data_IF_562023846136
#
_entry.id   IF_562023846136
#
_cell.length_a   1.000
_cell.length_b   1.000
_cell.length_c   1.000
_cell.angle_alpha   90.00
_cell.angle_beta   90.00
_cell.angle_gamma   90.00
#
_symmetry.space_group_name_H-M   'P 1'
#
loop_
_entity.id
_entity.type
_entity.pdbx_description
1 polymer ?
#
# COMPACT_ATOMS: atom_id res chain seq x y z
N UNK A 1 -55.45 -44.05 -49.68
CA UNK A 1 -55.75 -42.81 -50.21
C UNK A 1 -56.04 -41.71 -49.62
N UNK A 2 -55.12 -40.66 -49.66
CA UNK A 2 -54.57 -39.40 -49.56
C UNK A 2 -54.84 -39.09 -47.36
N UNK A 3 -53.76 -38.04 -47.22
CA UNK A 3 -53.06 -36.95 -48.39
C UNK A 3 -52.17 -36.38 -47.00
N UNK A 4 -51.49 -36.00 -47.14
CA UNK A 4 -50.02 -35.44 -46.52
C UNK A 4 -50.30 -33.99 -45.76
N UNK A 5 -49.82 -33.93 -44.59
CA UNK A 5 -49.37 -32.61 -44.06
C UNK A 5 -48.27 -32.64 -43.36
N UNK A 6 -46.84 -31.70 -43.97
CA UNK A 6 -45.51 -31.48 -43.67
C UNK A 6 -45.83 -30.53 -41.95
N UNK A 7 -45.80 -30.62 -41.11
CA UNK A 7 -45.51 -29.43 -40.01
C UNK A 7 -43.91 -29.50 -39.92
N UNK A 8 -43.68 -28.39 -40.64
CA UNK A 8 -41.87 -28.53 -40.36
C UNK A 8 -41.75 -27.66 -39.25
N UNK A 9 -41.60 -27.58 -37.94
CA UNK A 9 -41.37 -27.16 -36.82
C UNK A 9 -39.70 -26.66 -36.96
N UNK A 10 -39.24 -25.65 -37.43
CA UNK A 10 -37.99 -25.16 -37.36
C UNK A 10 -37.75 -24.97 -36.42
N UNK A 11 -36.50 -25.64 -35.62
CA UNK A 11 -36.13 -25.32 -34.36
C UNK A 11 -35.22 -24.78 -35.03
N UNK A 12 -35.34 -23.31 -34.11
CA UNK A 12 -34.46 -22.04 -33.87
C UNK A 12 -33.16 -22.40 -32.96
N UNK A 13 -31.94 -22.56 -33.61
CA UNK A 13 -30.82 -22.58 -32.57
C UNK A 13 -30.41 -21.22 -31.93
N UNK A 14 -30.76 -21.22 -30.78
CA UNK A 14 -29.52 -20.18 -29.44
C UNK A 14 -28.80 -21.29 -28.97
N UNK A 15 -28.37 -21.25 -29.83
CA UNK A 15 -26.96 -21.58 -28.74
C UNK A 15 -26.21 -20.25 -28.47
N UNK A 16 -26.39 -19.65 -26.92
CA UNK A 16 -25.74 -18.65 -27.02
C UNK A 16 -24.48 -19.38 -26.46
N UNK A 17 -23.16 -19.75 -27.20
CA UNK A 17 -21.96 -18.92 -26.73
C UNK A 17 -21.35 -18.25 -26.14
N UNK A 18 -21.55 -17.74 -25.25
CA UNK A 18 -20.76 -16.90 -24.51
C UNK A 18 -19.45 -17.01 -24.17
N UNK A 19 -18.30 -16.74 -25.51
CA UNK A 19 -16.97 -16.67 -24.76
C UNK A 19 -17.05 -15.01 -25.09
N UNK A 20 -16.51 -15.05 -23.81
CA UNK A 20 -15.95 -13.50 -23.42
C UNK A 20 -14.69 -13.85 -23.39
N UNK A 21 -13.96 -13.77 -24.45
CA UNK A 21 -11.92 -13.80 -24.91
C UNK A 21 -12.33 -12.15 -24.23
N UNK A 22 -11.31 -12.45 -23.38
CA UNK A 22 -10.08 -11.38 -22.93
C UNK A 22 -9.38 -12.15 -21.74
N UNK A 23 -8.86 -12.92 -22.11
CA UNK A 23 -7.62 -13.32 -21.27
C UNK A 23 -6.88 -12.43 -21.99
N UNK A 24 -6.38 -11.04 -21.82
CA UNK A 24 -5.29 -10.27 -21.96
C UNK A 24 -4.13 -11.31 -21.29
N UNK A 25 -2.76 -11.96 -22.30
CA UNK A 25 -1.71 -11.98 -21.77
C UNK A 25 -1.14 -11.57 -20.66
N UNK A 26 -1.62 -11.64 -19.56
CA UNK A 26 -0.31 -11.66 -18.27
C UNK A 26 0.53 -12.41 -18.35
N UNK A 27 1.63 -11.90 -19.08
CA UNK A 27 2.69 -12.09 -19.26
C UNK A 27 3.33 -12.23 -17.45
N UNK A 28 3.71 -13.04 -16.78
CA UNK A 28 4.15 -13.21 -15.73
C UNK A 28 5.28 -12.04 -15.65
N UNK A 29 5.06 -10.99 -14.32
CA UNK A 29 6.21 -9.95 -14.42
C UNK A 29 7.51 -10.70 -14.29
N UNK A 30 8.42 -10.27 -15.08
CA UNK A 30 9.85 -10.81 -14.51
C UNK A 30 10.21 -10.12 -13.05
N UNK A 31 9.87 -9.57 -12.80
CA UNK A 31 9.58 -8.76 -11.22
C UNK A 31 9.00 -9.25 -10.13
N UNK A 32 9.18 -10.31 -9.01
CA UNK A 32 8.39 -10.10 -8.24
C UNK A 32 8.00 -9.69 -7.34
N UNK A 33 6.65 -9.74 -7.11
CA UNK A 33 6.04 -8.65 -5.97
C UNK A 33 5.59 -9.36 -4.69
N UNK A 34 6.03 -10.68 -4.37
CA UNK A 34 6.28 -11.25 -3.52
C UNK A 34 6.97 -11.67 -3.15
N UNK A 35 7.71 -10.98 -2.48
CA UNK A 35 9.55 -11.08 -1.72
C UNK A 35 9.42 -10.62 -0.60
N UNK A 36 10.38 -10.66 0.55
CA UNK A 36 10.23 -10.43 1.98
C UNK A 36 10.14 -8.85 1.76
N UNK A 37 9.78 -8.16 2.64
CA UNK A 37 9.62 -6.88 2.78
C UNK A 37 10.96 -6.05 2.62
N UNK A 38 10.97 -4.86 2.14
CA UNK A 38 12.66 -4.45 1.68
C UNK A 38 13.52 -5.26 0.73
N UNK A 39 13.19 -6.20 -0.19
CA UNK A 39 13.82 -6.64 -0.59
C UNK A 39 13.71 -5.71 -2.23
N UNK A 40 12.62 -4.72 -2.12
CA UNK A 40 12.77 -3.76 -2.82
C UNK A 40 13.36 -2.75 -2.69
N UNK A 41 13.53 -2.23 -1.69
CA UNK A 41 14.39 -0.99 -1.09
C UNK A 41 15.30 -0.22 -2.37
N UNK A 42 15.66 -0.68 -3.17
CA UNK A 42 16.42 -0.28 -3.84
C UNK A 42 15.76 0.10 -5.43
N UNK A 43 15.09 -0.78 -5.05
CA UNK A 43 14.31 -0.48 -6.25
C UNK A 43 13.58 0.53 -6.31
N UNK A 44 12.67 0.94 -5.20
CA UNK A 44 12.43 2.17 -4.83
C UNK A 44 13.38 3.48 -4.94
N UNK A 45 14.21 3.14 -4.02
CA UNK A 45 15.48 4.25 -3.76
C UNK A 45 16.04 5.44 -5.17
N UNK A 46 16.74 4.24 -5.94
CA UNK A 46 17.15 4.57 -6.87
C UNK A 46 16.64 4.44 -8.61
N UNK A 47 17.24 5.19 -9.53
CA UNK A 47 16.25 4.47 -10.83
C UNK A 47 17.29 3.73 -11.52
N UNK A 48 17.88 2.97 -11.13
CA UNK A 48 18.68 1.95 -11.54
C UNK A 48 18.10 0.82 -12.49
N UNK A 49 17.23 0.17 -11.79
CA UNK A 49 15.98 -0.99 -12.67
C UNK A 49 14.53 0.28 -12.72
N UNK A 50 13.96 0.66 -11.77
CA UNK A 50 12.32 1.91 -12.55
C UNK A 50 13.02 3.25 -12.32
N UNK A 51 12.62 3.64 -13.37
CA UNK A 51 12.87 5.25 -13.63
C UNK A 51 11.58 5.95 -12.99
N UNK A 52 10.49 5.05 -12.94
CA UNK A 52 8.70 5.53 -12.36
C UNK A 52 7.90 4.74 -11.53
N UNK A 53 7.20 5.08 -11.00
CA UNK A 53 6.60 4.24 -9.99
C UNK A 53 4.93 4.26 -10.45
N UNK A 54 4.10 3.19 -10.05
CA UNK A 54 2.52 3.18 -10.50
C UNK A 54 1.92 2.83 -9.26
N UNK A 55 0.94 3.43 -8.15
CA UNK A 55 0.86 3.09 -7.09
C UNK A 55 -0.78 2.76 -7.59
N UNK A 56 -1.00 1.19 -6.89
CA UNK A 56 -2.32 0.44 -7.62
C UNK A 56 -3.26 0.62 -5.68
N UNK A 57 -3.64 1.90 -5.96
CA UNK A 57 -4.64 1.89 -4.53
C UNK A 57 -6.26 1.05 -4.85
N UNK A 58 -6.16 0.47 -4.07
CA UNK A 58 -7.47 -0.37 -4.00
C UNK A 58 -8.22 0.48 -2.69
N UNK A 59 -9.42 0.32 -2.62
CA UNK A 59 -10.10 0.54 -1.37
C UNK A 59 -11.22 0.11 -1.34
N UNK A 60 -11.72 -0.20 0.19
CA UNK A 60 -13.78 -0.54 -0.17
C UNK A 60 -14.40 0.93 -0.22
N UNK A 61 -15.34 0.66 -0.72
CA UNK A 61 -16.12 1.68 -1.18
C UNK A 61 -16.80 1.93 0.20
N UNK A 62 -16.62 3.71 0.19
CA UNK A 62 -16.97 4.59 0.72
C UNK A 62 -15.42 4.64 1.88
N UNK A 63 -14.24 4.21 1.90
CA UNK A 63 -13.11 4.44 2.15
C UNK A 63 -12.04 4.80 1.04
N UNK A 64 -12.36 5.61 0.18
CA UNK A 64 -11.37 6.51 -0.86
C UNK A 64 -10.47 7.68 0.14
N UNK A 65 -9.53 7.22 0.63
CA UNK A 65 -8.55 8.03 0.84
C UNK A 65 -8.43 9.57 0.05
N UNK A 66 -8.76 10.73 0.61
CA UNK A 66 -8.75 11.76 0.75
C UNK A 66 -7.95 12.05 -0.34
N UNK A 67 -7.94 12.93 -1.85
CA UNK A 67 -7.00 13.00 -2.19
C UNK A 67 -5.62 14.23 -2.39
N UNK A 68 -5.98 14.60 -1.16
CA UNK A 68 -5.06 15.47 -0.34
C UNK A 68 -3.37 14.56 0.62
N UNK A 69 -4.09 12.89 0.60
CA UNK A 69 -3.40 12.24 1.54
C UNK A 69 -2.38 11.32 0.04
N UNK A 70 -3.53 11.23 -0.59
CA UNK A 70 -2.66 10.85 -2.44
C UNK A 70 -1.31 11.48 -2.67
N UNK A 71 -1.63 12.96 -2.84
CA UNK A 71 -0.78 13.77 -2.76
C UNK A 71 0.56 13.99 -2.11
N UNK A 72 0.02 14.01 -0.49
CA UNK A 72 1.16 13.97 -0.20
C UNK A 72 1.72 12.62 0.02
N UNK A 73 1.40 11.67 -0.53
CA UNK A 73 2.17 10.31 -0.27
C UNK A 73 3.01 10.68 -1.75
N UNK A 74 2.27 11.02 -2.86
CA UNK A 74 3.23 11.35 -4.28
C UNK A 74 4.56 12.45 -3.77
N UNK A 75 4.25 13.37 -2.88
CA UNK A 75 5.54 14.37 -2.45
C UNK A 75 6.34 13.54 -1.48
N UNK A 76 5.71 12.97 -0.89
CA UNK A 76 7.16 12.04 -0.07
C UNK A 76 7.79 10.76 -0.32
N UNK A 77 6.94 10.37 -1.33
CA UNK A 77 7.65 9.79 -2.46
C UNK A 77 8.72 10.21 -3.36
N UNK A 78 8.62 11.34 -3.73
CA UNK A 78 9.17 12.76 -4.53
C UNK A 78 10.53 13.09 -3.83
N UNK A 79 10.17 13.01 -2.51
CA UNK A 79 11.55 13.55 -1.67
C UNK A 79 12.28 12.53 -1.58
N UNK A 80 12.21 11.19 -0.99
CA UNK A 80 12.88 10.29 -0.57
C UNK A 80 13.48 9.15 -1.90
N UNK A 81 12.79 9.42 -3.18
CA UNK A 81 12.83 8.60 -4.34
C UNK A 81 13.41 9.16 -5.62
N UNK A 82 14.61 8.52 -6.69
CA UNK A 82 15.18 9.11 -7.69
C UNK A 82 14.31 8.53 -8.17
N UNK A 83 13.05 9.07 -8.89
CA UNK A 83 12.03 8.37 -9.98
C UNK A 83 11.87 9.46 -11.39
N UNK A 84 12.45 9.47 -12.06
CA UNK A 84 12.81 10.89 -13.47
C UNK A 84 11.65 10.18 -14.14
N UNK A 85 10.93 9.58 -14.15
CA UNK A 85 9.75 9.14 -14.85
C UNK A 85 8.51 9.63 -14.16
N UNK A 86 8.82 9.77 -12.91
CA UNK A 86 7.32 10.62 -12.28
C UNK A 86 6.71 9.39 -11.10
N UNK A 87 5.99 9.75 -10.63
CA UNK A 87 4.92 8.89 -9.82
C UNK A 87 3.62 8.97 -10.09
N UNK A 88 3.08 8.04 -10.34
CA UNK A 88 1.45 8.30 -10.69
C UNK A 88 0.56 6.80 -9.93
N UNK A 89 -0.45 7.27 -10.10
CA UNK A 89 -1.67 6.62 -9.18
C UNK A 89 -2.53 5.80 -9.80
N UNK A 90 -2.91 4.97 -9.76
CA UNK A 90 -4.46 3.98 -10.35
C UNK A 90 -5.17 3.72 -9.01
N UNK A 91 -6.27 4.63 -8.71
CA UNK A 91 -7.55 4.29 -7.73
C UNK A 91 -8.62 3.52 -8.21
N UNK A 92 -8.91 2.47 -6.99
CA UNK A 92 -10.09 1.31 -7.74
C UNK A 92 -10.53 0.68 -6.07
N UNK A 93 -12.24 1.76 -6.34
CA UNK A 93 -13.16 0.74 -5.49
C UNK A 93 -13.30 -0.64 -5.26
N UNK A 94 -13.93 -1.21 -4.66
CA UNK A 94 -13.84 -2.56 -3.92
C UNK A 94 -15.21 -2.87 -3.79
N UNK A 95 -16.07 -3.87 -3.67
CA UNK A 95 -16.68 -4.08 -2.57
C UNK A 95 -16.30 -5.04 -1.03
N UNK A 96 -16.98 -4.66 -0.11
CA UNK A 96 -16.11 -4.65 0.98
C UNK A 96 -15.95 -6.76 0.93
N UNK A 97 -14.95 -7.16 1.24
CA UNK A 97 -14.62 -8.74 1.26
C UNK A 97 -15.52 -9.14 2.50
N UNK A 98 -16.29 -8.58 3.29
CA UNK A 98 -17.06 -8.71 4.95
C UNK A 98 -16.15 -9.64 5.74
N UNK A 99 -14.97 -9.20 5.69
CA UNK A 99 -13.87 -10.26 6.87
C UNK A 99 -14.12 -10.59 7.86
N UNK A 100 -14.99 -8.73 8.41
CA UNK A 100 -14.49 -8.56 10.23
C UNK A 100 -13.45 -7.59 10.45
N UNK A 101 -12.71 -8.66 11.27
CA UNK A 101 -10.92 -8.14 11.05
C UNK A 101 -10.65 -8.69 10.00
N UNK A 102 -9.35 -8.21 9.74
CA UNK A 102 -8.30 -8.95 8.70
C UNK A 102 -7.28 -9.35 9.28
N UNK A 103 -6.31 -10.59 8.87
CA UNK A 103 -5.41 -11.01 8.51
C UNK A 103 -4.70 -11.07 7.47
N UNK A 104 -3.13 -10.97 7.88
CA UNK A 104 -1.91 -10.34 6.86
C UNK A 104 -2.72 -11.66 5.94
N UNK A 105 -2.76 -12.90 5.61
CA UNK A 105 -3.62 -14.12 4.91
C UNK A 105 -4.50 -14.05 4.18
N UNK A 106 -5.44 -12.88 4.77
CA UNK A 106 -6.81 -12.23 4.05
C UNK A 106 -6.31 -11.55 3.15
N UNK A 107 -5.83 -10.43 3.70
CA UNK A 107 -5.09 -8.86 2.95
C UNK A 107 -4.22 -10.02 1.04
N UNK A 108 -3.33 -10.63 1.57
CA UNK A 108 -2.87 -10.75 0.68
C UNK A 108 -3.60 -12.06 -0.23
N UNK A 109 -4.63 -12.30 0.35
CA UNK A 109 -5.86 -13.05 -0.82
C UNK A 109 -6.67 -11.76 -1.73
N UNK A 110 -6.97 -10.79 -1.03
CA UNK A 110 -7.47 -9.62 -1.46
C UNK A 110 -6.59 -8.83 -3.10
N UNK A 111 -5.40 -8.90 -2.33
CA UNK A 111 -4.08 -8.12 -2.94
C UNK A 111 -4.20 -9.23 -4.68
N UNK A 112 -4.09 -10.99 -4.24
CA UNK A 112 -4.10 -11.62 -5.31
C UNK A 112 -5.00 -11.50 -6.51
N UNK A 113 -6.68 -11.29 -5.86
CA UNK A 113 -7.67 -11.00 -7.03
C UNK A 113 -7.82 -9.30 -7.25
N UNK A 114 -6.83 -8.45 -6.75
CA UNK A 114 -7.26 -7.24 -7.27
C UNK A 114 -6.47 -6.58 -7.43
N UNK A 115 -4.95 -6.94 -7.50
CA UNK A 115 -3.67 -5.59 -8.00
C UNK A 115 -3.61 -6.59 -9.20
N UNK A 116 -3.57 -4.79 -9.92
CA UNK A 116 -3.89 -4.65 -11.33
C UNK A 116 -2.65 -4.18 -11.80
N UNK A 117 -1.90 -3.55 -11.08
CA UNK A 117 -0.30 -2.63 -11.28
C UNK A 117 0.77 -3.56 -11.02
N UNK A 118 1.43 -4.53 -12.06
CA UNK A 118 2.63 -4.75 -11.48
C UNK A 118 4.30 -4.43 -12.04
N UNK A 119 4.90 -4.12 -11.49
CA UNK A 119 6.45 -3.86 -12.08
C UNK A 119 6.79 -4.46 -13.47
N UNK A 120 7.26 -3.86 -14.51
CA UNK A 120 7.10 -4.37 -15.43
C UNK A 120 8.32 -2.64 -16.19
N UNK A 121 9.03 -3.64 -17.60
CA UNK A 121 10.55 -2.69 -17.83
C UNK A 121 10.75 -1.66 -16.77
N UNK A 122 10.53 -0.08 -17.04
CA UNK A 122 10.91 0.69 -16.33
C UNK A 122 10.08 0.93 -14.97
N UNK A 123 9.55 0.63 -15.12
CA UNK A 123 7.82 0.94 -14.11
C UNK A 123 7.92 -0.09 -12.80
N UNK A 124 7.76 0.52 -11.35
CA UNK A 124 7.87 -0.23 -10.57
C UNK A 124 6.13 -0.10 -9.49
N UNK A 125 5.83 -1.51 -9.63
CA UNK A 125 4.14 -1.19 -9.15
C UNK A 125 4.24 -1.82 -7.93
N UNK A 126 3.35 -1.05 -7.31
CA UNK A 126 3.11 -0.82 -5.69
C UNK A 126 1.33 -1.13 -5.55
N UNK A 127 1.42 -2.06 -4.48
CA UNK A 127 -0.50 -2.22 -4.54
C UNK A 127 -0.57 -1.68 -2.77
N UNK A 128 -1.67 -0.80 -2.78
CA UNK A 128 -1.99 -0.28 -1.37
C UNK A 128 -3.47 -0.77 -1.52
N UNK A 129 -3.73 -1.58 -0.52
CA UNK A 129 -4.85 -1.55 0.53
C UNK A 129 -5.68 -0.86 1.25
N UNK A 130 -6.59 0.31 0.83
CA UNK A 130 -7.42 0.73 2.10
C UNK A 130 -8.26 -0.21 2.40
N UNK A 131 -8.24 -1.02 4.02
CA UNK A 131 -8.89 -1.93 4.22
C UNK A 131 -10.51 -1.22 5.01
N UNK A 132 -12.00 -1.66 5.08
CA UNK A 132 -12.97 -1.03 5.74
C UNK A 132 -12.73 -1.74 7.45
N UNK A 133 -11.96 -2.21 7.84
CA UNK A 133 -11.82 -2.94 9.08
C UNK A 133 -10.62 -2.94 9.72
N UNK A 134 -10.24 -3.31 11.12
CA UNK A 134 -9.21 -3.38 11.72
C UNK A 134 -8.30 -4.58 11.23
N UNK A 135 -6.89 -4.51 11.98
CA UNK A 135 -6.03 -6.07 11.76
C UNK A 135 -7.00 -6.76 12.96
N UNK A 136 -6.20 -8.02 12.72
CA UNK A 136 -6.76 -9.12 14.07
C UNK A 136 -6.24 -8.87 15.05
N UNK A 137 -4.57 -8.19 14.48
CA UNK A 137 -3.74 -8.27 15.75
C UNK A 137 -3.83 -6.77 16.83
N UNK A 138 -4.63 -6.07 16.30
CA UNK A 138 -5.46 -5.14 17.08
C UNK A 138 -5.97 -5.40 18.33
N UNK A 139 -5.58 -4.71 19.96
CA UNK A 139 -5.91 -5.04 20.50
C UNK A 139 -6.68 -3.27 21.75
N UNK A 140 -7.62 -4.08 22.64
CA UNK A 140 -8.88 -2.62 23.50
C UNK A 140 -7.56 -1.83 23.19
N UNK A 141 -6.59 -1.53 23.71
CA UNK A 141 -5.79 -0.52 24.10
C UNK A 141 -4.83 0.15 23.38
N UNK A 142 -4.80 -0.77 22.18
CA UNK A 142 -3.88 -0.45 20.97
C UNK A 142 -4.10 -0.95 19.28
N UNK A 143 -3.83 0.04 18.55
CA UNK A 143 -4.38 -0.51 17.14
C UNK A 143 -3.39 -0.60 16.05
N UNK A 144 -3.29 -1.27 15.41
CA UNK A 144 -2.44 -1.23 13.73
C UNK A 144 -3.21 -0.60 12.82
N UNK A 145 -2.28 0.50 12.47
CA UNK A 145 -2.58 1.58 11.62
C UNK A 145 -2.59 0.77 10.30
N UNK A 146 -1.60 0.33 9.84
CA UNK A 146 -1.01 -0.41 8.50
C UNK A 146 -0.31 -1.32 8.50
N UNK A 147 0.19 -1.94 7.86
CA UNK A 147 1.12 -3.09 7.61
C UNK A 147 1.61 -3.08 6.17
N UNK A 148 3.25 -3.10 5.87
CA UNK A 148 3.99 -3.24 4.69
C UNK A 148 4.12 -5.07 5.13
N UNK A 149 3.71 -5.80 4.19
CA UNK A 149 3.55 -7.62 4.33
C UNK A 149 4.45 -8.02 2.88
N UNK A 150 4.51 -7.24 2.08
CA UNK A 150 5.54 -7.91 1.13
C UNK A 150 6.58 -6.43 0.76
N UNK A 151 7.57 -6.75 -0.41
CA UNK A 151 8.67 -6.20 -0.66
C UNK A 151 7.50 -5.07 -1.82
N UNK A 152 6.25 -4.83 -2.34
CA UNK A 152 5.61 -3.81 -2.80
C UNK A 152 4.46 -3.85 -2.52
N UNK A 153 4.06 -4.15 -1.10
CA UNK A 153 2.60 -4.27 -0.80
C UNK A 153 2.70 -3.66 0.74
N UNK A 154 1.61 -2.77 0.61
CA UNK A 154 1.00 -3.00 2.14
C UNK A 154 -0.40 -2.69 2.01
N UNK A 155 -1.08 -2.37 3.55
CA UNK A 155 -2.55 -2.39 3.64
C UNK A 155 -2.78 -1.14 4.77
N UNK A 156 -3.57 -0.29 4.46
CA UNK A 156 -4.29 0.82 5.79
C UNK A 156 -5.79 0.32 6.48
N UNK A 157 -5.71 0.35 7.59
CA UNK A 157 -6.38 0.02 8.13
C UNK A 157 -7.71 0.53 8.46
N UNK A 158 -8.51 1.36 7.49
CA UNK A 158 -9.25 2.55 7.78
C UNK A 158 -10.88 1.93 8.41
N UNK A 159 -10.35 2.35 9.52
CA UNK A 159 -11.88 1.66 10.71
C UNK A 159 -12.06 2.94 11.62
N UNK A 160 -13.44 3.20 11.59
CA UNK A 160 -13.97 4.41 12.30
C UNK A 160 -13.65 4.06 14.13
N UNK A 161 -13.27 2.60 14.45
CA UNK A 161 -13.08 3.05 15.84
C UNK A 161 -11.33 4.06 15.84
N UNK A 162 -10.63 4.24 14.97
CA UNK A 162 -9.22 5.40 14.70
C UNK A 162 -9.57 6.67 14.86
N UNK A 163 -11.06 6.85 14.66
CA UNK A 163 -11.24 8.75 15.13
C UNK A 163 -11.27 8.73 16.79
N UNK A 164 -12.23 7.55 17.18
CA UNK A 164 -12.12 7.71 18.54
C UNK A 164 -10.75 7.44 19.20
N UNK A 165 -9.86 6.94 18.53
CA UNK A 165 -8.61 7.13 19.38
C UNK A 165 -7.70 8.12 19.09
N UNK A 166 -7.75 8.55 17.93
CA UNK A 166 -7.02 9.51 17.26
C UNK A 166 -6.98 11.07 17.90
N UNK A 167 -7.75 11.40 19.47
CA UNK A 167 -8.04 12.57 19.79
C UNK A 167 -8.28 13.82 18.68
N UNK A 168 -7.42 14.78 18.52
CA UNK A 168 -7.60 15.36 17.61
C UNK A 168 -7.09 15.88 16.32
N UNK A 169 -6.44 14.31 16.23
CA UNK A 169 -5.63 13.65 14.94
C UNK A 169 -7.07 13.47 13.96
N UNK A 170 -7.01 14.37 12.69
CA UNK A 170 -7.76 13.67 11.45
C UNK A 170 -7.44 12.13 10.92
N UNK A 171 -8.64 11.75 10.62
CA UNK A 171 -8.78 10.49 9.40
C UNK A 171 -7.09 10.44 8.72
N UNK A 172 -7.34 12.22 7.80
CA UNK A 172 -6.41 11.72 6.72
C UNK A 172 -4.55 12.14 7.56
N UNK A 173 -4.72 13.03 8.07
CA UNK A 173 -3.67 13.03 9.05
C UNK A 173 -2.83 11.40 9.63
N UNK A 174 -3.66 10.84 9.97
CA UNK A 174 -3.56 9.37 10.77
C UNK A 174 -2.91 8.34 9.27
N UNK A 175 -3.78 8.81 8.39
CA UNK A 175 -3.66 7.85 6.66
C UNK A 175 -2.47 8.47 6.00
N UNK A 176 -1.86 9.49 6.19
CA UNK A 176 -0.72 9.95 5.71
C UNK A 176 0.42 9.85 6.57
N UNK A 177 0.62 9.85 8.04
CA UNK A 177 1.94 9.81 8.60
C UNK A 177 1.88 7.78 8.47
N UNK A 178 0.41 7.15 8.64
CA UNK A 178 0.46 5.59 8.21
C UNK A 178 0.91 5.16 7.24
N UNK A 179 0.56 6.02 5.93
CA UNK A 179 1.39 6.04 4.53
C UNK A 179 2.76 5.75 4.29
N UNK A 180 3.05 7.05 5.27
CA UNK A 180 5.02 7.42 5.47
C UNK A 180 5.40 6.33 5.87
N UNK A 181 5.21 5.75 7.04
CA UNK A 181 5.80 5.07 7.94
C UNK A 181 5.64 3.46 7.29
N UNK A 182 4.73 3.15 6.75
CA UNK A 182 4.94 1.84 5.78
C UNK A 182 5.52 1.75 4.40
N UNK A 183 5.59 3.21 3.58
CA UNK A 183 7.13 3.55 3.05
C UNK A 183 8.12 3.61 3.10
N UNK A 184 8.51 3.97 4.57
CA UNK A 184 9.70 3.62 5.34
C UNK A 184 10.14 2.09 5.09
N UNK A 185 8.97 1.37 5.80
CA UNK A 185 9.47 -0.17 5.74
C UNK A 185 9.88 -0.39 4.16
N UNK A 186 9.06 -0.59 3.28
CA UNK A 186 9.60 -1.10 1.71
C UNK A 186 10.64 0.00 1.33
N UNK A 187 11.28 0.67 1.83
CA UNK A 187 12.15 1.28 1.76
C UNK A 187 13.38 0.72 2.51
N UNK A 188 12.71 -0.15 3.29
CA UNK A 188 14.04 -1.01 3.61
C UNK A 188 14.61 -0.44 4.94
N UNK A 189 14.13 0.73 5.56
CA UNK A 189 14.85 1.05 6.86
C UNK A 189 14.77 0.18 7.76
N UNK A 190 15.56 0.50 8.65
CA UNK A 190 16.16 0.23 9.79
C UNK A 190 16.46 -1.24 10.00
N UNK A 191 17.31 -1.56 9.17
CA UNK A 191 18.24 -2.94 8.78
C UNK A 191 16.88 -3.86 8.25
N UNK A 192 16.29 -3.36 8.01
CA UNK A 192 14.92 -4.39 7.07
C UNK A 192 15.15 -4.39 5.14
N UNK A 193 16.37 -4.23 4.74
CA UNK A 193 16.47 -4.38 3.25
C UNK A 193 17.52 -2.94 3.18
N UNK A 194 17.49 -2.06 3.74
CA UNK A 194 18.60 -0.78 3.69
C UNK A 194 19.64 -1.32 5.01
N UNK A 195 20.85 -1.73 4.53
CA UNK A 195 21.75 -1.16 5.57
C UNK A 195 21.65 -0.16 6.82
N UNK A 196 21.69 0.10 8.23
CA UNK A 196 21.73 1.17 8.76
C UNK A 196 22.96 1.25 8.79
N UNK A 197 23.35 3.05 8.55
CA UNK A 197 24.26 3.55 8.68
C UNK A 197 25.06 3.68 10.00
N UNK A 198 24.24 3.74 10.93
CA UNK A 198 24.54 4.16 12.55
C UNK A 198 23.52 2.94 13.37
N UNK A 199 23.80 2.99 14.54
CA UNK A 199 23.14 2.31 15.70
C UNK A 199 21.59 3.02 15.75
N UNK A 200 20.34 2.29 15.26
CA UNK A 200 18.99 3.34 16.00
C UNK A 200 18.09 2.50 15.72
N UNK A 201 17.88 1.15 15.51
CA UNK A 201 16.84 0.20 15.51
C UNK A 201 16.68 -0.17 17.12
N UNK A 202 15.47 0.14 17.54
CA UNK A 202 14.74 -0.17 18.38
C UNK A 202 15.40 -1.64 19.30
N UNK A 203 15.91 -1.53 20.27
CA UNK A 203 16.24 -3.23 21.21
C UNK A 203 15.41 -3.89 21.58
N UNK A 204 13.72 -3.22 21.74
CA UNK A 204 12.87 -4.15 21.82
C UNK A 204 12.75 -5.20 21.19
N UNK A 205 12.67 -6.65 21.24
CA UNK A 205 12.11 -7.31 20.04
C UNK A 205 10.70 -7.02 19.30
N UNK A 206 9.86 -6.68 20.21
CA UNK A 206 8.54 -6.13 19.96
C UNK A 206 8.59 -4.91 18.74
N UNK A 207 9.59 -4.37 18.39
CA UNK A 207 9.70 -2.78 18.40
C UNK A 207 11.05 -3.25 16.91
N UNK A 208 11.54 -4.66 16.13
CA UNK A 208 12.18 -4.54 14.94
C UNK A 208 12.29 -4.14 14.38
N UNK A 209 12.88 -3.26 13.81
CA UNK A 209 12.77 -2.60 12.17
C UNK A 209 12.04 -1.45 12.17
N UNK A 210 11.68 -0.58 13.74
CA UNK A 210 11.72 0.37 13.63
C UNK A 210 12.56 1.34 14.61
N UNK A 211 12.55 2.78 14.16
CA UNK A 211 13.83 3.32 14.75
C UNK A 211 13.45 4.05 16.18
N UNK A 212 14.51 4.11 17.09
CA UNK A 212 14.75 4.27 18.73
C UNK A 212 15.09 5.56 19.39
N UNK A 213 14.88 6.06 17.96
CA UNK A 213 14.95 7.89 17.49
C UNK A 213 13.85 8.71 18.24
N UNK A 214 13.55 9.26 19.40
CA UNK A 214 11.97 10.14 19.56
C UNK A 214 11.76 11.02 18.70
N UNK A 215 10.30 10.80 18.45
CA UNK A 215 10.08 11.67 17.14
C UNK A 215 10.37 11.89 15.55
N UNK A 216 11.11 10.44 15.59
CA UNK A 216 11.05 9.73 13.93
C UNK A 216 9.96 9.32 13.77
N UNK A 217 9.59 9.29 12.01
CA UNK A 217 8.76 8.71 11.38
C UNK A 217 8.69 6.98 11.56
N UNK A 218 9.81 6.12 11.54
CA UNK A 218 9.79 4.93 11.99
C UNK A 218 10.00 4.57 13.09
N UNK A 219 9.84 5.57 14.10
CA UNK A 219 9.25 4.87 15.67
C UNK A 219 8.08 3.92 15.70
N UNK A 220 8.19 2.48 16.31
CA UNK A 220 7.29 1.65 16.56
C UNK A 220 5.49 1.98 17.25
N UNK A 221 5.82 3.16 17.70
CA UNK A 221 3.98 3.30 18.39
C UNK A 221 4.36 5.08 18.01
N UNK A 222 2.91 5.46 17.19
CA UNK A 222 3.09 7.09 17.39
C UNK A 222 2.05 7.27 18.27
N UNK A 223 2.27 8.49 18.79
CA UNK A 223 1.22 9.14 19.77
C UNK A 223 0.68 10.14 19.29
N UNK A 224 -0.75 10.08 18.62
CA UNK A 224 -1.28 11.42 18.32
C UNK A 224 -1.99 12.01 19.33
N UNK A 225 -0.81 12.83 20.16
CA UNK A 225 -1.14 13.74 21.12
C UNK A 225 -2.15 14.80 21.15
N UNK A 226 -2.85 15.13 21.84
CA UNK A 226 -4.06 16.35 21.87
C UNK A 226 -3.48 17.64 20.91
N UNK A 227 -2.22 17.72 20.99
CA UNK A 227 -1.62 18.87 20.60
C UNK A 227 -1.47 18.95 19.18
N UNK A 228 -1.86 19.84 17.76
CA UNK A 228 -1.61 19.88 16.38
C UNK A 228 -0.07 20.03 16.01
N UNK A 229 0.74 19.60 17.08
CA UNK A 229 1.62 20.40 17.01
C UNK A 229 2.96 19.42 15.72
N UNK A 230 2.38 18.44 15.49
CA UNK A 230 2.90 17.63 14.46
C UNK A 230 2.62 17.36 12.91
N UNK A 231 1.27 18.30 12.92
CA UNK A 231 0.91 18.52 11.23
C UNK A 231 0.66 19.71 10.88
N UNK A 232 1.54 20.29 10.13
CA UNK A 232 0.97 21.65 8.86
C UNK A 232 1.82 21.20 7.37
N UNK A 233 1.12 20.84 6.80
CA UNK A 233 1.44 20.83 5.28
C UNK A 233 1.10 22.64 4.51
N UNK A 234 2.68 22.89 3.66
CA UNK A 234 2.58 24.54 3.22
C UNK A 234 3.00 25.18 4.34
N UNK A 235 3.54 25.12 5.85
CA UNK A 235 4.99 25.35 6.39
C UNK A 235 5.13 24.67 7.87
N UNK A 236 5.38 23.62 7.54
CA UNK A 236 6.23 22.26 8.44
C UNK A 236 5.66 22.49 9.79
N UNK A 237 5.51 21.17 10.53
CA UNK A 237 6.46 20.06 9.91
C UNK A 237 5.36 18.71 9.80
N UNK A 238 4.78 18.09 9.21
CA UNK A 238 4.73 16.41 9.00
C UNK A 238 6.02 15.65 9.93
N UNK A 239 5.44 14.75 10.71
CA UNK A 239 6.35 13.92 11.23
C UNK A 239 7.18 13.20 10.07
N UNK A 240 8.61 13.14 10.28
CA UNK A 240 9.51 12.57 9.18
C UNK A 240 10.48 11.74 9.56
N UNK A 241 11.66 11.33 8.65
CA UNK A 241 12.15 10.36 8.99
C UNK A 241 13.29 11.21 10.00
N UNK A 242 13.99 10.91 10.84
CA UNK A 242 15.36 11.40 11.62
C UNK A 242 16.30 11.85 10.60
N UNK A 243 17.13 11.76 11.13
CA UNK A 243 18.85 12.07 10.04
C UNK A 243 19.39 10.65 9.97
N UNK A 244 18.74 9.73 11.15
CA UNK A 244 19.90 8.28 10.94
C UNK A 244 19.29 7.32 9.93
N UNK A 245 17.73 7.31 9.55
CA UNK A 245 16.86 6.74 8.63
C UNK A 245 17.41 7.23 7.42
N UNK A 246 17.67 8.84 7.56
CA UNK A 246 17.73 9.48 6.15
C UNK A 246 19.30 9.23 5.13
N UNK A 247 20.56 8.54 6.32
CA UNK A 247 21.31 8.20 5.96
C UNK A 247 21.45 7.14 5.46
N UNK A 248 20.25 5.91 5.86
CA UNK A 248 20.07 4.47 5.40
C UNK A 248 19.17 4.86 4.11
N UNK A 249 18.68 5.92 3.66
CA UNK A 249 17.93 5.88 2.56
C UNK A 249 19.05 6.10 2.01
N UNK A 250 19.87 7.49 1.64
CA UNK A 250 20.70 8.17 0.90
C UNK A 250 21.51 6.74 0.51
N UNK A 251 22.66 5.69 1.21
CA UNK A 251 23.12 4.48 1.26
C UNK A 251 22.93 3.74 0.57
N UNK A 252 21.27 3.60 0.46
CA UNK A 252 20.59 2.83 -0.44
C UNK A 252 20.16 3.43 -1.85
N UNK A 253 20.99 4.90 -2.27
CA UNK A 253 20.34 5.08 -3.21
C UNK A 253 19.03 5.98 -3.56
N UNK A 254 18.58 6.39 -2.16
CA UNK A 254 17.60 7.31 -2.04
C UNK A 254 18.07 8.62 -1.87
N UNK A 255 17.36 10.04 -1.77
CA UNK A 255 17.95 11.53 -1.96
C UNK A 255 18.39 11.84 -0.45
#
# INVERSE_FOLDING_TARGET
>A
MKKNFHAACILLLFVLTGCSIDDADKKPSVYSNNLVLGASARDFLSDETFTRIELDVVYVMGHKPEDQVLQSLTNFLERYTHKPGGISLKTRAIVSPQMGSYSIKEIKTVEKQHRSVFSEDDKLGVFIFFADNKSEDSKANFRILGKAYLNTSLVIFDNQELSDMAGSASQSEIQTVTLHHEFGHLFGLVNNGSPAQSEHEDPDKGSRAHCSVEGCLMAAAIEFSSSPLSFLENDQNILDFDEQCKLDLKANGGK
#
